data_IF_185212502226
#
_entry.id   IF_185212502226
#
_cell.length_a   1.000
_cell.length_b   1.000
_cell.length_c   1.000
_cell.angle_alpha   90.00
_cell.angle_beta   90.00
_cell.angle_gamma   90.00
#
_symmetry.space_group_name_H-M   'P 1'
#
loop_
_entity.id
_entity.type
_entity.pdbx_description
1 polymer ?
#
# COMPACT_ATOMS: atom_id res chain seq x y z
N UNK A 1 20.51 9.72 20.79
CA UNK A 1 19.50 8.58 20.09
C UNK A 1 20.28 7.73 19.72
N UNK A 2 19.55 6.09 19.83
CA UNK A 2 20.33 5.08 18.93
C UNK A 2 19.67 5.43 17.78
N UNK A 3 20.84 5.11 16.64
CA UNK A 3 20.46 4.80 15.22
C UNK A 3 19.17 4.08 14.54
N UNK A 4 18.16 4.54 13.83
CA UNK A 4 16.96 4.00 13.30
C UNK A 4 17.28 2.74 12.71
N UNK A 5 17.12 1.50 12.44
CA UNK A 5 17.35 0.58 11.63
C UNK A 5 16.20 -0.49 10.98
N UNK A 6 16.15 -0.39 9.74
CA UNK A 6 15.53 -1.69 9.22
C UNK A 6 15.65 -2.72 9.68
N UNK A 7 14.44 -3.86 9.82
CA UNK A 7 14.78 -4.92 10.81
C UNK A 7 13.80 -5.82 9.91
N UNK A 8 14.91 -6.20 8.08
CA UNK A 8 14.43 -6.88 7.06
C UNK A 8 15.73 -6.91 6.45
N UNK A 9 15.62 -7.86 5.17
CA UNK A 9 17.02 -8.80 4.74
C UNK A 9 17.22 -7.73 3.83
N UNK A 10 18.53 -7.03 3.65
CA UNK A 10 19.47 -6.10 2.69
C UNK A 10 18.82 -6.67 1.09
N UNK A 11 18.21 -5.58 0.27
CA UNK A 11 18.15 -5.93 -1.01
C UNK A 11 18.86 -4.98 -1.61
N UNK A 12 19.51 -5.86 -2.73
CA UNK A 12 20.39 -5.59 -3.87
C UNK A 12 19.85 -4.82 -4.73
N UNK A 13 20.22 -3.95 -5.56
CA UNK A 13 19.87 -2.97 -6.49
C UNK A 13 18.42 -2.40 -5.96
N UNK A 14 18.00 -2.08 -5.13
CA UNK A 14 16.88 -1.14 -5.12
C UNK A 14 17.11 0.54 -5.62
N UNK A 15 15.79 0.25 -6.63
CA UNK A 15 16.20 2.33 -7.01
C UNK A 15 16.40 3.40 -6.68
N UNK A 16 16.88 4.15 -7.08
CA UNK A 16 17.44 4.84 -6.36
C UNK A 16 18.01 6.46 -7.72
N UNK A 17 17.42 7.54 -7.10
CA UNK A 17 17.86 8.60 -7.19
C UNK A 17 18.19 9.44 -6.09
N UNK A 18 19.31 10.13 -6.08
CA UNK A 18 20.10 11.43 -5.05
C UNK A 18 19.06 12.34 -4.99
N UNK A 19 18.98 12.46 -3.05
CA UNK A 19 18.17 13.44 -2.78
C UNK A 19 18.32 14.90 -3.52
N UNK A 20 17.36 15.43 -4.52
CA UNK A 20 17.33 16.64 -5.23
C UNK A 20 17.99 18.05 -3.93
N UNK A 21 18.90 18.80 -4.29
CA UNK A 21 19.59 20.05 -3.64
C UNK A 21 18.62 20.92 -3.24
N UNK A 22 18.41 21.37 -1.79
CA UNK A 22 17.54 22.35 -1.49
C UNK A 22 15.97 21.68 -1.15
N UNK A 23 15.98 20.56 -1.27
CA UNK A 23 13.99 19.89 -1.14
C UNK A 23 13.94 20.34 0.33
N UNK A 24 12.43 20.48 -0.01
CA UNK A 24 12.15 21.88 1.51
C UNK A 24 10.98 20.88 1.62
N UNK A 25 10.55 20.93 2.88
CA UNK A 25 9.41 20.37 3.59
C UNK A 25 9.85 18.60 3.87
N UNK A 26 8.75 17.46 3.28
CA UNK A 26 9.00 16.00 3.61
C UNK A 26 10.13 15.57 3.12
N UNK A 27 11.09 14.69 3.41
CA UNK A 27 12.55 13.84 2.57
C UNK A 27 11.88 12.69 1.94
N UNK A 28 11.24 13.29 1.16
CA UNK A 28 10.61 12.16 -0.02
C UNK A 28 10.58 13.31 -1.10
N UNK A 29 11.06 12.48 -2.14
CA UNK A 29 11.55 12.96 -3.35
C UNK A 29 10.91 12.46 -4.85
N UNK A 30 10.55 12.88 -5.83
CA UNK A 30 10.17 12.22 -6.73
C UNK A 30 11.20 11.66 -7.82
N UNK A 31 10.69 10.42 -8.42
CA UNK A 31 11.99 9.81 -9.79
C UNK A 31 11.93 10.92 -10.88
N UNK A 32 13.04 11.66 -11.21
CA UNK A 32 12.98 12.43 -12.69
C UNK A 32 12.01 11.93 -13.89
N UNK A 33 12.54 10.34 -13.86
CA UNK A 33 11.50 9.97 -15.29
C UNK A 33 10.17 9.26 -14.97
N UNK A 34 9.54 10.06 -14.33
CA UNK A 34 8.36 9.45 -13.76
C UNK A 34 7.08 10.37 -14.26
N UNK A 35 6.37 9.43 -15.27
CA UNK A 35 6.02 8.22 -14.20
C UNK A 35 6.48 6.87 -15.19
N UNK A 36 6.74 5.68 -14.06
CA UNK A 36 7.66 4.73 -14.48
C UNK A 36 6.79 3.70 -15.72
N UNK A 37 5.69 4.17 -15.58
CA UNK A 37 4.68 2.93 -16.37
C UNK A 37 3.56 3.74 -17.01
N UNK A 38 3.02 3.98 -18.25
CA UNK A 38 2.55 4.67 -19.01
C UNK A 38 1.44 3.82 -19.75
N UNK A 39 0.33 4.58 -20.56
CA UNK A 39 -0.71 4.32 -21.17
C UNK A 39 -0.44 2.64 -22.32
N UNK A 40 -1.74 2.23 -21.89
CA UNK A 40 -1.71 1.11 -23.02
C UNK A 40 -0.16 -0.12 -22.73
N UNK A 41 0.11 -0.16 -21.84
CA UNK A 41 1.29 -1.25 -21.39
C UNK A 41 1.15 -2.62 -21.80
N UNK A 42 -0.43 -3.29 -21.61
CA UNK A 42 -0.70 -4.34 -22.85
C UNK A 42 -1.71 -4.50 -23.73
N UNK A 43 -1.79 -5.37 -24.38
CA UNK A 43 -2.67 -5.33 -25.30
C UNK A 43 -3.94 -5.45 -24.89
N UNK A 44 -5.34 -4.63 -24.85
CA UNK A 44 -6.72 -4.62 -24.28
C UNK A 44 -6.54 -4.07 -22.92
N UNK A 45 -5.29 -3.52 -22.03
CA UNK A 45 -5.12 -2.59 -21.11
C UNK A 45 -5.42 -1.10 -21.33
N UNK A 46 -5.85 -0.90 -20.68
CA UNK A 46 -5.51 1.05 -20.95
C UNK A 46 -4.74 1.66 -20.19
N UNK A 47 -4.79 0.91 -18.75
CA UNK A 47 -3.93 1.74 -18.31
C UNK A 47 -3.08 0.82 -16.86
N UNK A 48 -2.14 0.99 -16.39
CA UNK A 48 -1.81 -0.17 -15.54
C UNK A 48 -1.38 1.34 -14.02
N UNK A 49 -1.77 1.13 -12.78
CA UNK A 49 -1.66 1.97 -11.58
C UNK A 49 -1.82 1.21 -10.34
N UNK A 50 -2.17 1.75 -9.03
CA UNK A 50 -1.81 1.05 -8.08
C UNK A 50 -1.66 -0.43 -8.04
N UNK A 51 -0.17 -0.39 -8.34
CA UNK A 51 0.39 -2.00 -8.32
C UNK A 51 1.59 -2.07 -7.12
N UNK A 52 1.84 -3.48 -6.75
CA UNK A 52 2.68 -3.76 -5.43
C UNK A 52 3.64 -4.64 -6.09
N UNK A 53 4.87 -4.06 -5.67
CA UNK A 53 6.15 -4.77 -5.70
C UNK A 53 7.07 -5.14 -4.98
N UNK A 54 7.86 -6.71 -5.25
CA UNK A 54 8.96 -6.74 -3.89
C UNK A 54 9.68 -7.13 -4.71
N UNK A 55 11.46 -7.44 -4.02
CA UNK A 55 12.34 -8.28 -4.65
C UNK A 55 11.65 -10.00 -4.69
N UNK A 56 12.27 -10.58 -5.57
CA UNK A 56 12.20 -12.20 -6.14
C UNK A 56 13.41 -12.59 -6.27
N UNK A 57 14.50 -13.29 -5.63
CA UNK A 57 15.94 -14.00 -5.95
C UNK A 57 16.50 -12.49 -6.44
N UNK A 58 17.25 -12.56 -8.00
CA UNK A 58 18.05 -11.82 -8.14
C UNK A 58 17.07 -10.66 -9.13
N UNK A 59 15.71 -10.74 -8.96
CA UNK A 59 15.07 -9.66 -10.05
C UNK A 59 13.63 -9.12 -8.58
N UNK A 60 13.08 -8.76 -9.73
CA UNK A 60 11.82 -7.90 -9.43
C UNK A 60 10.40 -8.30 -9.74
N UNK A 61 10.01 -8.87 -8.53
CA UNK A 61 7.99 -8.83 -9.81
C UNK A 61 7.09 -8.22 -8.75
N UNK A 62 6.18 -8.21 -9.60
CA UNK A 62 4.99 -7.24 -9.34
C UNK A 62 3.70 -7.83 -9.57
N UNK A 63 2.99 -7.42 -8.70
CA UNK A 63 1.38 -7.56 -9.28
C UNK A 63 0.42 -6.06 -9.34
N UNK A 64 0.10 -6.01 -10.69
CA UNK A 64 -0.06 -4.76 -11.00
C UNK A 64 -1.68 -5.08 -11.45
N UNK A 65 -2.64 -3.77 -10.68
CA UNK A 65 -3.85 -3.57 -11.59
C UNK A 65 -3.90 -2.72 -12.90
N UNK A 66 -4.28 -4.00 -13.60
CA UNK A 66 -4.43 -3.47 -15.52
C UNK A 66 -5.78 -3.07 -16.09
N UNK A 67 -6.53 -1.81 -15.82
CA UNK A 67 -7.62 -2.06 -15.78
C UNK A 67 -7.78 -1.49 -17.50
N UNK A 68 -8.65 -2.79 -18.25
CA UNK A 68 -9.28 -2.76 -19.64
C UNK A 68 -9.81 -1.66 -20.25
N UNK A 69 -9.79 -1.72 -21.52
CA UNK A 69 -10.38 -0.83 -22.58
C UNK A 69 -11.88 -0.79 -21.92
N UNK A 70 -12.09 -1.85 -21.31
CA UNK A 70 -13.87 -2.08 -21.58
C UNK A 70 -14.06 -1.49 -19.79
N UNK A 71 -12.97 -1.22 -19.24
CA UNK A 71 -13.00 -0.52 -17.73
C UNK A 71 -13.06 -1.28 -16.76
N UNK A 72 -12.80 -2.92 -16.61
CA UNK A 72 -12.95 -3.93 -15.80
C UNK A 72 -11.17 -3.61 -15.52
N UNK A 73 -11.14 -3.89 -14.15
CA UNK A 73 -9.86 -3.88 -13.67
C UNK A 73 -9.31 -5.88 -13.33
N UNK A 74 -8.26 -6.25 -13.29
CA UNK A 74 -7.85 -7.47 -13.32
C UNK A 74 -6.43 -7.09 -12.75
N UNK A 75 -5.56 -8.45 -12.53
CA UNK A 75 -4.73 -8.30 -11.81
C UNK A 75 -3.45 -8.97 -12.69
N UNK A 76 -2.33 -8.36 -13.05
CA UNK A 76 -1.45 -8.82 -13.75
C UNK A 76 0.03 -9.22 -13.37
N UNK A 77 0.43 -9.98 -14.01
CA UNK A 77 2.18 -10.28 -13.30
C UNK A 77 3.02 -10.09 -13.82
N UNK A 78 3.86 -9.19 -13.55
CA UNK A 78 5.29 -8.70 -13.87
C UNK A 78 6.61 -8.84 -13.66
N UNK A 79 7.41 -8.66 -14.37
CA UNK A 79 9.13 -8.63 -14.15
C UNK A 79 9.97 -7.91 -14.25
N UNK A 80 10.99 -7.44 -13.13
CA UNK A 80 11.98 -6.43 -13.67
C UNK A 80 12.93 -6.50 -12.79
N UNK A 81 14.24 -6.42 -13.86
CA UNK A 81 16.10 -6.43 -13.13
C UNK A 81 16.39 -5.21 -12.31
N UNK A 82 15.71 -4.34 -12.45
CA UNK A 82 15.67 -2.79 -11.79
C UNK A 82 15.08 -2.34 -10.86
N UNK A 83 13.83 -3.04 -11.15
CA UNK A 83 12.37 -2.66 -10.16
C UNK A 83 11.83 -0.99 -11.45
N UNK A 84 12.26 -0.44 -12.22
CA UNK A 84 12.21 0.65 -13.25
C UNK A 84 11.12 0.49 -14.39
N UNK A 85 11.83 -0.52 -15.36
CA UNK A 85 11.43 -1.32 -16.55
C UNK A 85 10.78 -2.30 -16.20
N UNK A 86 9.40 -2.24 -16.04
CA UNK A 86 8.62 -3.47 -16.43
C UNK A 86 8.50 -4.65 -17.45
N UNK A 87 8.04 -5.84 -17.45
CA UNK A 87 7.85 -6.91 -18.73
C UNK A 87 6.55 -7.39 -18.24
N UNK A 88 5.23 -7.21 -18.70
CA UNK A 88 4.18 -7.47 -18.16
C UNK A 88 3.73 -9.10 -18.85
N UNK A 89 3.31 -9.98 -18.04
CA UNK A 89 2.88 -11.15 -18.71
C UNK A 89 1.09 -10.65 -19.43
N UNK A 90 0.97 -11.04 -20.86
CA UNK A 90 -0.22 -10.57 -21.27
C UNK A 90 -1.39 -11.17 -20.96
N UNK A 91 -1.34 -12.28 -20.10
CA UNK A 91 -2.32 -12.71 -19.23
C UNK A 91 -2.74 -12.02 -17.94
N UNK A 92 -3.91 -11.88 -17.45
CA UNK A 92 -4.48 -11.99 -16.30
C UNK A 92 -4.09 -13.15 -15.23
N UNK A 93 -3.69 -13.02 -14.16
CA UNK A 93 -2.88 -13.92 -12.95
C UNK A 93 -4.48 -15.12 -13.14
N UNK A 94 -4.40 -16.16 -13.13
CA UNK A 94 -5.26 -17.32 -13.09
C UNK A 94 -5.49 -17.53 -11.94
N UNK A 95 -6.30 -17.38 -11.22
CA UNK A 95 -6.60 -18.15 -9.88
C UNK A 95 -6.95 -19.20 -10.08
N UNK A 96 -6.58 -20.21 -8.82
CA UNK A 96 -7.72 -21.54 -8.47
C UNK A 96 -7.90 -21.50 -7.16
N UNK A 97 -9.34 -21.90 -7.07
CA UNK A 97 -9.74 -22.51 -5.79
C UNK A 97 -9.24 -23.12 -5.30
N UNK A 98 -9.88 -23.62 -3.80
CA UNK A 98 -9.25 -24.37 -2.91
C UNK A 98 -9.07 -25.93 -3.43
N UNK A 99 -10.18 -26.29 -4.09
CA UNK A 99 -10.67 -27.72 -5.05
C UNK A 99 -9.10 -27.42 -6.02
N UNK A 100 -8.50 -26.80 -6.96
CA UNK A 100 -7.83 -26.40 -8.15
C UNK A 100 -8.40 -26.06 -9.24
N UNK A 101 -10.02 -25.78 -9.08
CA UNK A 101 -10.77 -25.33 -10.36
C UNK A 101 -10.37 -23.69 -10.35
N UNK A 102 -10.64 -23.26 -11.72
CA UNK A 102 -10.20 -21.69 -12.12
C UNK A 102 -11.53 -21.15 -11.31
N UNK A 103 -10.90 -20.15 -10.42
CA UNK A 103 -11.67 -18.90 -10.25
C UNK A 103 -11.25 -17.80 -10.99
N UNK A 104 -12.38 -16.97 -11.29
CA UNK A 104 -12.15 -15.55 -11.46
C UNK A 104 -12.64 -14.67 -11.26
N UNK A 105 -12.78 -13.96 -10.22
CA UNK A 105 -13.25 -12.30 -9.59
C UNK A 105 -13.84 -11.46 -10.93
N UNK A 106 -15.37 -10.99 -10.39
CA UNK A 106 -15.57 -9.98 -11.61
C UNK A 106 -15.13 -9.19 -11.55
N UNK A 107 -14.29 -8.59 -10.78
CA UNK A 107 -12.81 -7.73 -10.98
C UNK A 107 -11.89 -7.80 -9.99
N UNK A 108 -10.79 -7.07 -10.19
CA UNK A 108 -9.94 -7.27 -9.06
C UNK A 108 -9.10 -5.74 -9.43
N UNK A 109 -8.88 -5.24 -7.81
CA UNK A 109 -8.05 -3.90 -8.36
C UNK A 109 -7.61 -3.60 -7.12
N UNK A 110 -6.45 -2.93 -6.94
CA UNK A 110 -5.57 -1.95 -6.07
C UNK A 110 -5.11 -3.67 -5.17
N UNK A 111 -3.98 -4.41 -5.95
CA UNK A 111 -3.15 -5.38 -5.17
C UNK A 111 -2.25 -4.76 -4.11
N UNK A 112 -2.33 -5.53 -3.65
CA UNK A 112 -0.76 -5.77 -2.21
C UNK A 112 -0.11 -7.20 -2.38
N UNK A 113 1.14 -6.82 -1.96
CA UNK A 113 2.38 -8.15 -2.54
C UNK A 113 2.99 -8.14 -0.99
N UNK A 114 2.67 -9.75 -0.24
CA UNK A 114 3.61 -9.19 0.89
C UNK A 114 4.13 -10.81 1.40
N UNK A 115 5.36 -11.10 1.34
CA UNK A 115 5.85 -12.27 1.60
C UNK A 115 5.78 -12.69 3.30
N UNK A 116 4.73 -13.96 3.97
CA UNK A 116 4.89 -14.14 5.54
C UNK A 116 5.93 -15.18 5.60
N UNK A 117 7.04 -15.67 6.33
CA UNK A 117 7.58 -16.49 5.93
C UNK A 117 8.13 -17.12 4.70
N UNK A 118 7.63 -18.24 4.23
CA UNK A 118 7.67 -18.37 2.73
C UNK A 118 6.91 -19.16 1.54
N UNK A 119 6.14 -17.65 1.88
CA UNK A 119 4.34 -17.91 1.19
C UNK A 119 4.55 -16.21 0.88
N UNK A 120 4.23 -15.57 -0.21
CA UNK A 120 3.53 -14.92 -0.92
C UNK A 120 2.22 -14.43 -0.81
N UNK A 121 1.69 -13.59 -0.50
CA UNK A 121 0.11 -13.33 0.02
C UNK A 121 -0.20 -12.11 -0.99
N UNK A 122 -1.21 -12.09 -2.17
CA UNK A 122 -1.85 -11.39 -2.76
C UNK A 122 -2.87 -11.05 -2.10
N UNK A 123 -3.03 -9.73 -2.18
CA UNK A 123 -4.85 -9.28 -1.62
C UNK A 123 -5.24 -8.45 -2.07
N UNK A 124 -6.53 -7.94 -2.67
CA UNK A 124 -7.05 -7.01 -3.66
C UNK A 124 -8.69 -6.51 -3.19
N UNK A 125 -8.79 -5.29 -3.72
CA UNK A 125 -10.05 -5.42 -3.55
C UNK A 125 -11.18 -5.89 -4.60
N UNK A 126 -12.22 -6.39 -4.34
CA UNK A 126 -13.33 -7.22 -5.58
C UNK A 126 -14.43 -6.79 -5.30
N UNK A 127 -15.68 -7.02 -5.84
CA UNK A 127 -16.59 -7.03 -5.26
C UNK A 127 -17.23 -8.35 -4.78
N UNK A 128 -18.31 -8.96 -4.12
CA UNK A 128 -18.50 -9.83 -3.30
C UNK A 128 -19.60 -9.19 -2.65
N UNK A 129 -20.87 -8.74 -3.37
CA UNK A 129 -21.79 -8.55 -3.01
C UNK A 129 -21.99 -6.99 -2.22
N UNK A 130 -20.76 -6.50 -2.30
CA UNK A 130 -20.89 -5.09 -2.43
C UNK A 130 -18.73 -4.97 -2.20
N UNK A 131 -18.14 -3.37 -1.78
CA UNK A 131 -16.77 -3.85 -2.01
C UNK A 131 -16.34 -4.75 -0.54
N UNK A 132 -15.64 -5.52 -1.23
CA UNK A 132 -14.84 -6.65 -0.23
C UNK A 132 -13.43 -6.81 -0.53
N UNK A 133 -12.44 -7.66 0.24
CA UNK A 133 -11.27 -8.41 -0.18
C UNK A 133 -10.96 -9.53 -0.47
N UNK A 134 -10.61 -9.63 -1.85
CA UNK A 134 -10.07 -10.76 -1.65
C UNK A 134 -8.64 -11.29 -1.74
N UNK A 135 -8.39 -12.68 -1.55
CA UNK A 135 -6.81 -12.88 -0.85
C UNK A 135 -6.20 -14.16 -1.75
N UNK A 136 -5.56 -14.19 -2.06
CA UNK A 136 -4.80 -15.75 -2.61
C UNK A 136 -2.92 -15.94 -2.18
N UNK A 137 -2.69 -16.89 -2.56
CA UNK A 137 -1.51 -17.30 -2.05
C UNK A 137 -0.66 -17.90 -2.57
N UNK A 138 0.83 -17.84 -2.99
CA UNK A 138 1.75 -18.79 -3.82
C UNK A 138 2.80 -18.32 -3.31
N UNK A 139 3.74 -19.57 -3.86
CA UNK A 139 5.12 -20.00 -3.42
C UNK A 139 6.08 -19.86 -4.89
N UNK A 140 5.27 -19.56 -5.90
CA UNK A 140 6.26 -19.49 -7.41
C UNK A 140 6.00 -18.54 -7.96
N UNK A 141 4.66 -17.91 -8.11
CA UNK A 141 4.06 -17.08 -9.11
C UNK A 141 3.68 -17.43 -10.17
N UNK A 142 3.85 -18.88 -10.09
CA UNK A 142 2.84 -19.63 -11.40
C UNK A 142 1.35 -20.09 -10.85
N UNK A 143 1.63 -20.26 -9.74
CA UNK A 143 0.06 -21.79 -8.80
C UNK A 143 -0.34 -20.55 -8.17
N UNK A 144 -1.64 -19.79 -8.15
CA UNK A 144 -2.07 -18.64 -7.12
C UNK A 144 -3.39 -19.30 -6.76
N UNK A 145 -3.53 -19.89 -5.15
CA UNK A 145 -4.44 -20.62 -4.67
C UNK A 145 -4.89 -19.39 -3.79
N UNK A 146 -6.39 -19.37 -3.92
CA UNK A 146 -7.85 -18.44 -3.46
C UNK A 146 -7.61 -18.78 -2.34
N UNK A 147 -7.62 -17.73 -1.55
CA UNK A 147 -8.05 -18.03 0.32
C UNK A 147 -9.66 -17.37 0.62
N UNK A 148 -9.88 -17.78 1.56
CA UNK A 148 -11.58 -17.00 1.87
C UNK A 148 -11.40 -15.40 2.13
N UNK A 149 -12.22 -14.69 1.87
CA UNK A 149 -12.75 -13.70 1.89
C UNK A 149 -12.20 -12.99 3.03
N UNK A 150 -11.27 -12.24 3.99
CA UNK A 150 -11.20 -12.14 5.18
C UNK A 150 -12.41 -11.83 5.79
N UNK A 151 -13.49 -10.92 4.97
CA UNK A 151 -14.18 -10.05 5.42
C UNK A 151 -15.70 -9.86 4.77
N UNK A 152 -16.05 -9.99 5.70
CA UNK A 152 -18.21 -9.46 4.82
C UNK A 152 -18.01 -7.70 4.30
N UNK A 153 -18.87 -7.62 3.08
CA UNK A 153 -18.48 -5.96 2.45
C UNK A 153 -19.25 -4.79 3.90
N UNK A 154 -18.84 -3.65 4.03
CA UNK A 154 -18.09 -3.30 2.88
C UNK A 154 -16.72 -3.21 3.56
N UNK A 155 -15.72 -3.63 3.29
CA UNK A 155 -14.14 -3.60 3.53
C UNK A 155 -13.25 -3.49 2.62
N UNK A 156 -12.40 -2.21 2.74
CA UNK A 156 -11.35 -1.93 1.20
C UNK A 156 -9.66 -2.15 2.14
N UNK A 157 -8.79 -1.57 1.05
CA UNK A 157 -7.44 -1.36 1.16
C UNK A 157 -6.88 -2.16 2.27
N UNK A 158 -6.87 -3.83 2.36
CA UNK A 158 -6.24 -4.37 3.07
C UNK A 158 -4.98 -4.09 3.10
N UNK A 159 -3.79 -4.21 4.07
CA UNK A 159 -2.34 -4.39 4.16
C UNK A 159 -1.84 -5.71 5.38
N UNK A 160 -1.11 -6.27 4.69
CA UNK A 160 -0.93 -7.43 5.61
C UNK A 160 0.68 -6.92 6.45
N UNK A 161 0.98 -7.08 7.89
CA UNK A 161 2.04 -7.20 7.84
C UNK A 161 3.17 -8.37 7.26
N UNK A 162 4.20 -7.86 7.52
CA UNK A 162 5.70 -8.95 6.28
C UNK A 162 5.91 -10.10 7.49
N UNK A 163 5.41 -10.00 8.94
CA UNK A 163 5.37 -11.36 9.45
C UNK A 163 4.15 -11.52 10.94
N UNK A 164 4.51 -12.46 11.36
CA UNK A 164 3.20 -12.52 12.76
C UNK A 164 3.90 -11.65 13.57
N UNK A 165 3.07 -11.14 14.22
CA UNK A 165 3.07 -10.53 15.55
C UNK A 165 2.34 -11.27 16.61
N UNK A 166 3.25 -11.50 17.67
CA UNK A 166 2.77 -12.26 18.99
C UNK A 166 2.28 -13.79 18.39
N UNK A 167 2.22 -14.33 17.40
CA UNK A 167 1.92 -15.89 16.85
C UNK A 167 0.95 -15.41 15.68
N UNK A 168 0.26 -14.55 15.50
CA UNK A 168 -1.13 -14.07 14.79
C UNK A 168 -0.14 -13.08 13.82
N UNK A 169 -1.36 -13.61 12.12
CA UNK A 169 -1.21 -12.86 11.16
C UNK A 169 -2.01 -11.25 12.00
N UNK A 170 -1.57 -10.17 11.54
CA UNK A 170 -1.99 -9.04 11.56
C UNK A 170 -2.57 -8.17 9.88
N UNK A 171 -3.64 -7.42 9.57
CA UNK A 171 -4.17 -7.12 8.80
C UNK A 171 -4.98 -5.98 8.89
N UNK A 172 -4.24 -4.68 8.02
CA UNK A 172 -4.89 -3.41 8.21
C UNK A 172 -5.96 -3.42 7.36
N UNK A 173 -7.15 -2.86 7.34
CA UNK A 173 -8.22 -2.51 6.30
C UNK A 173 -8.95 -1.36 6.76
N UNK A 174 -9.69 -1.02 5.90
CA UNK A 174 -10.81 0.40 5.89
C UNK A 174 -12.21 -0.32 5.67
N UNK A 175 -12.78 -0.54 6.94
CA UNK A 175 -14.65 -0.48 6.98
C UNK A 175 -15.07 0.52 6.44
N UNK A 176 -15.69 0.02 5.00
CA UNK A 176 -16.23 1.57 3.91
C UNK A 176 -18.30 1.46 4.35
N UNK A 177 -18.91 2.52 4.17
CA UNK A 177 -20.36 2.04 4.10
C UNK A 177 -20.90 2.98 2.82
N UNK A 178 -21.09 2.94 1.92
CA UNK A 178 -22.29 3.82 0.84
C UNK A 178 -23.37 4.93 1.13
N UNK A 179 -23.49 4.68 2.33
CA UNK A 179 -24.36 5.65 2.70
C UNK A 179 -24.57 6.13 4.42
N UNK A 180 -25.57 6.11 5.14
CA UNK A 180 -25.77 6.32 6.19
C UNK A 180 -24.92 6.54 7.23
N UNK A 181 -23.99 5.94 7.43
CA UNK A 181 -22.94 5.76 8.51
C UNK A 181 -21.66 5.75 7.74
N UNK A 182 -21.02 7.00 6.95
CA UNK A 182 -19.38 6.94 6.49
C UNK A 182 -18.28 6.24 7.22
N UNK A 183 -17.38 4.96 7.08
CA UNK A 183 -16.30 4.90 7.68
C UNK A 183 -15.31 5.19 6.73
N UNK A 184 -14.42 6.06 7.28
CA UNK A 184 -13.09 6.38 6.60
C UNK A 184 -11.56 6.40 7.46
N UNK A 185 -11.72 4.84 8.23
CA UNK A 185 -10.98 4.79 9.55
C UNK A 185 -10.04 3.68 9.41
N UNK A 186 -8.72 3.63 9.54
CA UNK A 186 -8.20 2.24 9.62
C UNK A 186 -8.59 1.29 10.67
N UNK A 187 -8.62 -0.05 10.63
CA UNK A 187 -8.83 -0.72 11.49
C UNK A 187 -7.69 -2.14 11.54
N UNK A 188 -7.40 -2.46 12.67
CA UNK A 188 -6.70 -4.19 12.57
C UNK A 188 -7.66 -4.83 13.12
N UNK A 189 -7.16 -6.08 12.51
CA UNK A 189 -7.74 -7.57 12.80
C UNK A 189 -6.53 -8.56 12.77
N UNK A 190 -6.74 -9.38 13.82
CA UNK A 190 -5.91 -10.29 13.73
C UNK A 190 -6.42 -12.00 13.21
N UNK A 191 -5.28 -12.98 12.84
CA UNK A 191 -5.74 -13.95 12.12
C UNK A 191 -5.01 -15.28 12.60
N UNK A 192 -5.29 -16.60 13.07
CA UNK A 192 -4.28 -17.76 13.62
C UNK A 192 -3.56 -18.15 12.29
N UNK A 193 -4.53 -18.09 11.23
CA UNK A 193 -4.31 -19.41 9.80
C UNK A 193 -4.85 -18.43 8.78
N UNK A 194 -4.92 -17.25 8.45
CA UNK A 194 -5.69 -16.68 7.26
C UNK A 194 -6.77 -16.50 6.76
N UNK A 195 -7.32 -17.63 7.16
CA UNK A 195 -8.70 -17.66 7.28
C UNK A 195 -10.19 -17.32 8.56
N UNK A 196 -9.75 -17.30 9.43
CA UNK A 196 -10.70 -16.93 10.75
C UNK A 196 -9.80 -15.50 11.26
N UNK A 197 -10.65 -14.16 10.91
CA UNK A 197 -9.97 -12.94 11.24
C UNK A 197 -10.81 -12.59 12.59
N UNK A 198 -10.36 -11.72 13.35
CA UNK A 198 -11.02 -11.36 14.41
C UNK A 198 -10.43 -9.98 15.15
N UNK A 199 -11.00 -9.94 16.28
CA UNK A 199 -10.11 -9.10 17.31
C UNK A 199 -9.89 -7.68 16.63
N UNK A 200 -11.18 -7.27 16.07
CA UNK A 200 -10.76 -5.88 15.41
C UNK A 200 -10.40 -4.56 16.30
N UNK A 201 -9.86 -3.70 16.16
CA UNK A 201 -9.64 -2.38 16.69
C UNK A 201 -9.25 -1.24 15.70
N UNK A 202 -9.82 -0.53 16.23
CA UNK A 202 -9.87 0.93 15.89
C UNK A 202 -7.81 1.50 16.17
N UNK A 203 -7.47 2.16 14.88
CA UNK A 203 -5.92 1.94 14.51
C UNK A 203 -5.74 3.90 14.47
N UNK A 204 -6.22 4.09 13.60
CA UNK A 204 -6.33 5.97 13.22
C UNK A 204 -7.43 6.35 12.58
N UNK A 205 -8.04 7.28 13.32
CA UNK A 205 -9.63 7.61 12.65
C UNK A 205 -8.84 9.11 11.68
N UNK A 206 -9.51 9.07 10.40
CA UNK A 206 -9.62 10.94 10.09
C UNK A 206 -9.35 11.62 11.25
N UNK A 207 -8.16 12.86 10.42
CA UNK A 207 -8.17 13.91 11.23
C UNK A 207 -8.37 15.39 11.17
N UNK A 208 -8.82 16.64 11.38
CA UNK A 208 -8.90 18.01 11.36
C UNK A 208 -8.16 18.49 10.37
N UNK A 209 -7.09 17.54 9.71
CA UNK A 209 -5.69 17.91 8.77
C UNK A 209 -6.60 17.95 7.29
N UNK A 210 -6.48 19.07 6.85
CA UNK A 210 -7.73 18.95 5.07
C UNK A 210 -7.30 18.10 4.37
N UNK A 211 -5.98 17.18 4.67
CA UNK A 211 -5.64 16.44 3.22
C UNK A 211 -5.49 15.11 3.57
N UNK A 212 -6.79 14.85 5.06
CA UNK A 212 -7.12 13.37 5.49
C UNK A 212 -8.86 13.55 6.45
N UNK A 213 -9.11 14.77 5.84
CA UNK A 213 -10.15 14.78 6.82
C UNK A 213 -11.67 14.24 6.12
N UNK A 214 -11.50 13.25 4.94
CA UNK A 214 -12.83 12.80 4.48
C UNK A 214 -12.16 11.17 4.91
N UNK A 215 -11.43 10.40 4.43
CA UNK A 215 -11.09 9.09 4.70
C UNK A 215 -9.48 8.97 4.70
N UNK A 216 -9.00 7.85 5.38
CA UNK A 216 -8.09 7.14 5.33
C UNK A 216 -7.61 6.58 5.24
N UNK A 217 -6.84 5.01 4.66
CA UNK A 217 -6.10 3.45 4.23
C UNK A 217 -5.08 3.68 3.81
N UNK A 218 -5.38 2.27 4.10
CA UNK A 218 -3.39 1.70 4.46
C UNK A 218 -2.71 1.51 2.98
N UNK A 219 -1.26 2.12 2.76
CA UNK A 219 -0.61 2.34 1.65
C UNK A 219 0.16 0.56 1.35
N UNK A 220 1.12 0.74 1.33
CA UNK A 220 2.49 -0.17 1.51
C UNK A 220 2.45 -0.67 2.27
N UNK A 221 2.41 -2.13 2.76
CA UNK A 221 2.95 -3.41 3.41
C UNK A 221 4.03 -2.33 5.07
N UNK A 222 3.19 -2.45 6.01
CA UNK A 222 4.47 -1.91 6.91
C UNK A 222 5.76 -2.28 7.00
N UNK A 223 6.77 -1.59 7.00
CA UNK A 223 8.57 -1.30 6.90
C UNK A 223 8.83 -1.88 8.79
N UNK A 224 9.37 -3.09 9.17
CA UNK A 224 9.72 -3.26 10.47
C UNK A 224 10.91 -2.55 10.29
N UNK A 225 10.75 -1.27 11.33
CA UNK A 225 11.91 -0.69 12.27
C UNK A 225 12.11 -0.83 13.89
N UNK A 226 13.77 -0.52 14.18
CA UNK A 226 13.81 -0.30 15.30
C UNK A 226 13.32 0.51 16.48
N UNK A 227 12.21 1.52 15.58
CA UNK A 227 11.42 2.93 16.57
C UNK A 227 9.97 1.86 15.81
N UNK A 228 9.46 1.10 15.40
CA UNK A 228 8.08 0.59 15.50
C UNK A 228 7.94 0.02 13.80
N UNK A 229 6.34 -0.01 13.16
CA UNK A 229 6.12 -0.09 11.93
C UNK A 229 6.31 1.40 11.38
N UNK A 230 6.94 0.79 10.52
CA UNK A 230 6.92 2.36 9.52
C UNK A 230 5.35 1.72 8.61
N UNK A 231 4.66 3.35 8.57
CA UNK A 231 3.51 2.65 7.59
C UNK A 231 2.90 4.11 6.54
N UNK A 232 3.38 4.05 5.32
CA UNK A 232 2.88 5.10 4.20
C UNK A 232 1.53 4.63 4.33
N UNK A 233 0.24 5.76 4.49
CA UNK A 233 -1.19 5.58 4.22
C UNK A 233 -1.48 6.88 3.16
N UNK A 234 -2.67 6.36 2.76
CA UNK A 234 -3.43 7.63 2.41
C UNK A 234 -4.53 8.18 2.92
N UNK A 235 -3.77 9.80 2.64
CA UNK A 235 -5.25 10.40 3.30
C UNK A 235 -6.26 11.21 2.42
N UNK A 236 -7.63 11.35 2.53
CA UNK A 236 -8.34 11.88 0.94
C UNK A 236 -9.02 12.93 1.67
N UNK A 237 -9.09 13.83 0.83
CA UNK A 237 -9.49 15.57 1.00
C UNK A 237 -10.65 15.78 0.16
N UNK A 238 -12.02 16.38 0.25
CA UNK A 238 -13.21 16.72 -0.54
C UNK A 238 -12.66 17.66 -1.35
N UNK A 239 -12.57 18.36 -2.55
CA UNK A 239 -12.97 20.02 -3.19
C UNK A 239 -14.24 20.30 -3.39
N UNK A 240 -14.20 21.34 -4.20
CA UNK A 240 -15.50 21.73 -5.30
C UNK A 240 -14.93 20.73 -6.51
N UNK A 241 -13.94 19.88 -6.69
CA UNK A 241 -13.68 19.31 -8.03
C UNK A 241 -13.51 17.84 -7.65
N UNK A 242 -13.87 16.98 -6.81
CA UNK A 242 -13.72 15.92 -6.41
C UNK A 242 -12.57 15.67 -5.13
N UNK A 243 -12.25 14.84 -5.49
CA UNK A 243 -11.15 14.01 -4.19
C UNK A 243 -9.91 13.97 -4.48
N UNK A 244 -9.25 14.66 -3.34
CA UNK A 244 -7.37 14.27 -3.30
C UNK A 244 -7.09 13.58 -2.64
N UNK A 245 -6.38 12.82 -3.23
CA UNK A 245 -5.42 11.59 -2.48
C UNK A 245 -3.91 11.95 -1.75
N UNK A 246 -3.46 11.90 -1.04
CA UNK A 246 -2.00 12.46 -0.42
C UNK A 246 -1.61 11.63 0.54
N UNK A 247 0.03 11.14 0.47
CA UNK A 247 0.46 9.98 0.80
C UNK A 247 0.72 10.91 2.53
N UNK A 248 0.20 10.28 3.53
CA UNK A 248 0.90 9.99 4.70
C UNK A 248 1.93 9.17 5.41
N UNK A 249 2.62 9.47 6.54
CA UNK A 249 3.28 8.78 7.36
C UNK A 249 3.20 8.33 8.71
N UNK A 250 3.17 6.73 9.31
CA UNK A 250 2.83 6.94 10.85
C UNK A 250 3.84 5.82 11.45
N UNK A 251 4.10 5.77 12.54
CA UNK A 251 4.68 4.91 12.94
C UNK A 251 4.03 3.66 14.62
N UNK A 252 3.55 2.74 13.94
CA UNK A 252 3.19 1.65 15.05
C UNK A 252 3.89 1.02 15.82
N UNK A 253 3.14 0.58 17.03
CA UNK A 253 3.69 0.56 17.59
C UNK A 253 4.63 -1.32 17.49
N UNK A 254 5.59 -1.28 17.48
CA UNK A 254 5.97 -3.25 17.23
C UNK A 254 5.24 -4.26 17.70
N UNK A 255 4.96 -4.83 18.85
CA UNK A 255 4.37 -5.62 19.21
C UNK A 255 2.54 -5.16 19.57
N UNK A 256 1.92 -4.42 19.22
CA UNK A 256 0.79 -3.78 19.34
C UNK A 256 0.45 -2.50 18.42
N UNK A 257 0.14 -3.09 17.33
CA UNK A 257 0.35 -1.92 15.75
C UNK A 257 -1.36 -1.39 15.89
N UNK A 258 -2.24 -1.52 16.80
CA UNK A 258 -2.91 -0.62 17.26
C UNK A 258 -3.08 0.50 17.54
N UNK A 259 -1.95 0.48 18.46
CA UNK A 259 -1.49 1.87 18.55
C UNK A 259 -0.05 3.11 17.79
N UNK A 260 -0.89 3.69 17.68
CA UNK A 260 0.23 4.98 16.75
C UNK A 260 1.23 5.54 17.75
N UNK A 261 2.53 5.33 17.76
CA UNK A 261 3.12 6.27 18.50
C UNK A 261 3.51 7.23 17.27
N UNK A 262 3.46 7.86 16.22
CA UNK A 262 3.74 9.18 15.46
C UNK A 262 2.86 9.12 14.45
N UNK A 263 2.30 10.16 14.32
CA UNK A 263 1.37 10.34 12.94
C UNK A 263 1.93 11.85 12.29
N UNK A 264 2.57 12.09 11.19
CA UNK A 264 2.83 13.36 10.62
C UNK A 264 1.36 14.26 10.61
N UNK A 265 1.46 15.28 10.82
CA UNK A 265 -0.07 16.22 11.02
C UNK A 265 0.37 16.89 9.13
N UNK A 266 0.84 16.78 9.00
CA UNK A 266 1.27 16.98 6.76
C UNK A 266 1.10 15.95 6.08
N UNK A 267 0.55 16.18 4.42
CA UNK A 267 1.22 15.31 4.18
C UNK A 267 2.62 15.17 3.69
N UNK A 268 3.16 13.74 3.14
CA UNK A 268 4.30 13.80 2.33
C UNK A 268 4.34 14.06 1.04
N UNK A 269 3.59 13.56 0.38
CA UNK A 269 3.79 13.35 -1.03
C UNK A 269 1.85 14.22 -1.29
N UNK A 270 1.97 14.80 -2.03
CA UNK A 270 0.07 15.38 -2.40
C UNK A 270 0.54 15.56 -4.16
N UNK A 271 -0.53 15.14 -5.01
CA UNK A 271 -0.31 15.62 -6.42
C UNK A 271 0.17 17.15 -6.77
N UNK A 272 1.03 17.34 -7.62
CA UNK A 272 1.72 18.58 -8.22
C UNK A 272 2.01 18.29 -8.89
N UNK A 273 2.33 16.97 -9.78
CA UNK A 273 2.86 16.78 -11.22
C UNK A 273 1.31 16.12 -11.93
N UNK A 274 1.58 16.63 -13.74
CA UNK A 274 0.83 16.22 -14.40
C UNK A 274 0.25 14.90 -14.23
N UNK A 275 1.23 14.14 -13.80
CA UNK A 275 0.74 12.71 -14.07
C UNK A 275 0.14 12.50 -13.14
N UNK A 276 0.15 12.83 -11.76
CA UNK A 276 -0.61 13.20 -10.55
C UNK A 276 -2.47 13.61 -11.05
N UNK A 277 -2.21 14.91 -11.67
CA UNK A 277 -3.08 15.62 -11.75
C UNK A 277 -4.17 15.19 -12.74
N UNK A 278 -3.74 14.64 -13.58
CA UNK A 278 -4.20 14.10 -14.81
C UNK A 278 -4.28 12.88 -15.31
N UNK A 279 -5.54 12.39 -15.29
CA UNK A 279 -5.44 10.97 -15.70
C UNK A 279 -6.85 11.02 -15.42
N UNK A 280 -7.83 9.55 -15.20
CA UNK A 280 -8.91 8.92 -15.06
C UNK A 280 -9.83 9.27 -13.59
N UNK A 281 -9.15 9.37 -12.32
CA UNK A 281 -8.77 10.36 -11.73
C UNK A 281 -8.62 10.95 -11.28
N UNK A 282 -8.50 12.38 -11.44
CA UNK A 282 -7.59 13.30 -11.34
C UNK A 282 -7.24 13.47 -9.72
N UNK A 283 -5.99 14.20 -9.19
CA UNK A 283 -5.51 14.20 -8.31
C UNK A 283 -4.99 13.43 -7.39
N UNK A 284 -4.56 12.38 -7.63
CA UNK A 284 -4.36 11.21 -6.94
C UNK A 284 -2.88 10.88 -6.86
N UNK A 285 -2.30 10.61 -5.64
CA UNK A 285 -1.05 9.95 -5.16
C UNK A 285 -1.30 8.85 -3.88
N UNK A 286 -1.27 7.59 -4.76
CA UNK A 286 -1.85 6.56 -3.83
C UNK A 286 -0.49 5.48 -3.46
N UNK A 287 -0.23 5.61 -2.23
CA UNK A 287 0.50 4.67 -1.93
C UNK A 287 0.82 2.86 -2.04
N UNK A 288 1.44 1.78 -2.67
CA UNK A 288 0.71 0.95 -3.32
C UNK A 288 2.44 -0.47 -2.14
N UNK A 289 3.45 0.12 -2.89
CA UNK A 289 4.43 -0.34 -2.16
C UNK A 289 5.69 -0.03 -1.86
N UNK A 290 6.91 -0.55 -1.01
CA UNK A 290 7.93 -0.13 -0.99
C UNK A 290 9.12 -1.39 -1.39
N UNK A 291 10.14 -1.11 -2.02
CA UNK A 291 11.08 -1.51 -1.80
C UNK A 291 12.11 -0.74 -1.26
N UNK A 292 12.58 -1.30 -0.06
CA UNK A 292 13.63 -1.04 1.03
C UNK A 292 14.88 -1.80 1.24
N UNK A 293 15.82 -1.25 1.22
CA UNK A 293 17.35 -1.97 2.01
C UNK A 293 17.73 -1.62 3.28
N UNK A 294 17.89 -2.61 4.20
CA UNK A 294 18.37 -2.20 5.32
C UNK A 294 19.80 -2.18 5.71
N UNK A 295 20.76 -1.89 4.88
CA UNK A 295 21.75 -1.70 4.62
C UNK A 295 22.02 -0.40 4.12
N UNK A 296 21.43 0.19 3.29
CA UNK A 296 21.53 1.51 2.72
C UNK A 296 21.09 2.38 3.27
N UNK A 297 19.53 1.95 4.16
CA UNK A 297 18.81 2.58 4.83
C UNK A 297 17.91 3.52 3.59
N UNK A 298 17.68 3.06 2.43
CA UNK A 298 17.44 3.31 0.85
C UNK A 298 15.42 2.96 0.77
N UNK A 299 14.85 3.80 0.90
CA UNK A 299 13.30 3.16 0.39
C UNK A 299 12.91 3.83 -0.93
N UNK A 300 12.15 3.11 -1.94
CA UNK A 300 11.98 3.49 -3.19
C UNK A 300 10.26 3.10 -2.58
N UNK A 301 9.37 3.78 -2.79
CA UNK A 301 7.97 4.07 -2.83
C UNK A 301 6.99 4.33 -3.87
N UNK A 302 6.48 3.26 -4.33
CA UNK A 302 5.72 3.02 -5.25
C UNK A 302 4.35 3.86 -5.32
N UNK A 303 3.76 4.39 -5.71
CA UNK A 303 2.41 5.14 -5.94
C UNK A 303 1.68 4.91 -7.28
N UNK A 304 0.23 4.91 -7.26
CA UNK A 304 -0.22 5.23 -8.05
C UNK A 304 -0.73 6.85 -8.69
N UNK A 305 -0.60 7.62 -9.57
CA UNK A 305 -0.83 8.26 -10.39
C UNK A 305 -1.89 8.80 -10.96
N UNK A 306 -3.31 9.43 -10.22
CA UNK A 306 -4.53 9.77 -11.23
C UNK A 306 -5.23 8.98 -11.54
N UNK A 307 -5.00 7.72 -11.07
CA UNK A 307 -6.23 6.12 -11.87
C UNK A 307 -5.62 6.17 -13.13
N UNK A 308 -3.82 6.47 -13.92
CA UNK A 308 -3.83 6.20 -14.59
C UNK A 308 -2.08 5.60 -14.97
N UNK A 309 -1.25 5.89 -14.17
CA UNK A 309 -0.04 6.04 -13.91
C UNK A 309 0.60 5.09 -12.42
N UNK A 310 2.07 4.95 -13.07
CA UNK A 310 2.41 4.27 -11.94
C UNK A 310 3.58 4.90 -11.23
N UNK A 311 4.17 5.70 -10.37
CA UNK A 311 4.97 7.23 -9.79
C UNK A 311 6.09 6.02 -9.34
N UNK A 312 7.41 6.54 -8.87
CA UNK A 312 8.28 6.13 -7.52
C UNK A 312 8.64 7.16 -7.30
N UNK A 313 8.98 7.49 -5.48
CA UNK A 313 9.47 8.49 -4.91
C UNK A 313 10.70 7.72 -3.99
N UNK A 314 10.84 8.11 -3.40
CA UNK A 314 12.21 8.28 -2.55
C UNK A 314 12.27 8.99 -1.63
N UNK A 315 13.03 8.27 -0.43
CA UNK A 315 13.05 8.60 1.06
C UNK A 315 14.31 7.76 1.56
N UNK A 316 15.04 8.17 2.63
CA UNK A 316 15.58 7.60 3.58
C UNK A 316 14.86 7.15 4.94
N UNK A 317 15.47 6.05 5.55
CA UNK A 317 14.51 5.70 6.96
C UNK A 317 15.06 6.66 7.48
N UNK A 318 16.33 6.98 8.19
CA UNK A 318 16.28 7.91 9.62
C UNK A 318 15.74 9.30 9.45
N UNK A 319 15.76 9.82 7.63
CA UNK A 319 15.34 11.34 7.58
C UNK A 319 13.55 11.03 7.92
N UNK A 320 13.11 9.97 7.12
CA UNK A 320 11.94 9.91 7.34
C UNK A 320 11.24 9.94 8.48
N UNK A 321 11.98 9.21 9.55
CA UNK A 321 11.40 8.45 10.53
C UNK A 321 11.58 9.67 11.58
N UNK A 322 12.76 10.35 11.44
CA UNK A 322 12.93 11.93 11.95
C UNK A 322 11.98 12.65 11.54
N UNK A 323 11.35 12.76 10.66
CA UNK A 323 10.77 13.94 9.89
C UNK A 323 9.05 13.65 10.78
N UNK A 324 8.81 12.42 10.58
CA UNK A 324 7.55 11.90 11.00
C UNK A 324 7.84 11.93 12.49
N UNK A 325 8.36 11.78 13.60
CA UNK A 325 8.53 12.42 14.83
C UNK A 325 8.47 13.55 15.00
N UNK A 326 9.74 14.58 14.49
CA UNK A 326 9.34 15.78 14.72
C UNK A 326 7.93 16.87 14.41
N UNK A 327 6.87 15.93 12.94
CA UNK A 327 5.88 16.52 13.19
C UNK A 327 4.95 15.69 13.14
N UNK A 328 5.30 15.44 14.49
CA UNK A 328 3.69 14.25 15.02
C UNK A 328 2.57 15.45 15.74
N UNK A 329 1.64 14.99 15.20
CA UNK A 329 0.12 15.24 15.91
C UNK A 329 -0.33 14.50 17.12
N UNK A 330 0.51 12.90 17.01
CA UNK A 330 -0.24 12.40 17.96
C UNK A 330 -0.02 12.53 19.29
N UNK A 331 -0.35 12.87 20.58
CA UNK A 331 0.21 12.98 21.90
C UNK A 331 0.09 12.13 23.01
N UNK A 332 0.63 11.99 23.96
CA UNK A 332 0.36 10.82 24.67
C UNK A 332 -0.85 10.14 25.47
N UNK A 333 -1.82 11.27 25.19
CA UNK A 333 -3.21 11.16 25.53
C UNK A 333 -3.81 10.37 24.45
N UNK A 334 -3.46 10.20 22.95
CA UNK A 334 -3.59 9.99 21.77
C UNK A 334 -3.06 8.43 21.69
N UNK A 335 -2.32 7.89 22.64
CA UNK A 335 -1.71 6.70 22.69
C UNK A 335 -2.16 6.07 23.56
N UNK A 336 -2.91 6.23 24.59
CA UNK A 336 -3.73 5.60 25.36
C UNK A 336 -5.25 5.63 25.59
N UNK A 337 -5.87 6.20 24.52
CA UNK A 337 -6.91 6.07 24.38
C UNK A 337 -7.01 5.11 23.08
N UNK A 338 -6.87 4.07 22.61
CA UNK A 338 -8.03 3.85 21.73
C UNK A 338 -9.29 3.17 21.43
N UNK A 339 -9.94 4.44 21.99
CA UNK A 339 -11.64 5.02 22.14
C UNK A 339 -11.73 6.35 21.79
N UNK A 340 -12.25 6.58 21.20
CA UNK A 340 -13.25 7.86 20.57
C UNK A 340 -14.37 7.49 21.07
#
# INVERSE_FOLDING_TARGET
MSEVKMISPAVKNVPWQEKPAGLKGAPIWRYNENPIIGRNPIEGVARIFNSAVMPYGDEFIGVFRGEQTNGIPYIYLGHSKDAIHWEFDQNKIPFKDENGNDFMPLYAYDPRLVKVEDTYYIIWCQDFYGASIGMAKTTDFKTFTRIENPFIPFNRNAVLFPRKINGKYMLLSRPSDSGHTPFGDIFLSESPDMVYWGKHRHVMGRSSEWWESVKIGGGAAPIETTEGWLLFYHGVSGTCNGLVYSIGGAILDIDNPSKVLYRCENFLLTPEEWYEERGFVPNVCFPCATIHDSESGKIALYYGCADSYVGLAFTKLDEIVDYIKTHSHVTESDTEIGVR
#
